data_IF_422090879796
#
_entry.id   IF_422090879796
#
_cell.length_a   1.000
_cell.length_b   1.000
_cell.length_c   1.000
_cell.angle_alpha   90.00
_cell.angle_beta   90.00
_cell.angle_gamma   90.00
#
_symmetry.space_group_name_H-M   'P 1'
#
loop_
_entity.id
_entity.type
_entity.pdbx_description
1 polymer ?
#
# COMPACT_ATOMS: atom_id res chain seq x y z
N UNK A 1 -13.69 3.47 -2.68
CA UNK A 1 -13.46 3.77 -4.12
C UNK A 1 -12.55 2.56 -4.46
N UNK A 2 -12.61 1.65 -5.67
CA UNK A 2 -11.65 0.58 -6.06
C UNK A 2 -10.50 1.66 -6.42
N UNK A 3 -9.54 1.09 -6.10
CA UNK A 3 -7.65 1.83 -6.37
C UNK A 3 -6.80 0.47 -6.84
N UNK A 4 -6.72 0.70 -8.76
CA UNK A 4 -5.38 -0.11 -8.97
C UNK A 4 -4.26 0.37 -8.65
N UNK A 5 -3.61 -1.00 -7.96
CA UNK A 5 -2.19 -0.09 -7.36
C UNK A 5 -1.37 -1.34 -7.29
N UNK A 6 -0.27 -0.87 -8.32
CA UNK A 6 1.21 -1.63 -8.38
C UNK A 6 1.97 -1.04 -7.36
N UNK A 7 2.30 -2.01 -6.56
CA UNK A 7 3.07 -1.69 -5.57
C UNK A 7 4.53 -1.89 -5.86
N UNK A 8 4.98 -0.41 -6.44
CA UNK A 8 6.83 -0.39 -5.97
C UNK A 8 7.54 -0.47 -4.91
N UNK A 9 6.74 -0.46 -3.88
CA UNK A 9 7.08 -0.42 -2.29
C UNK A 9 5.69 -0.46 -1.46
N UNK A 10 5.69 -1.54 -0.80
CA UNK A 10 5.23 -1.75 0.30
C UNK A 10 5.32 -1.91 1.77
N UNK A 11 6.51 -0.89 1.96
CA UNK A 11 6.60 0.07 3.18
C UNK A 11 6.40 1.21 3.25
N UNK A 12 6.71 2.46 4.56
CA UNK A 12 6.29 3.43 4.80
C UNK A 12 7.84 4.16 4.97
N UNK A 13 7.89 5.07 3.92
CA UNK A 13 9.31 6.12 4.04
C UNK A 13 9.33 6.41 5.53
N UNK A 14 10.32 6.23 5.99
CA UNK A 14 11.36 6.50 7.54
C UNK A 14 11.78 8.34 7.40
N UNK A 15 11.19 9.36 7.39
CA UNK A 15 11.79 10.70 7.87
C UNK A 15 12.17 10.95 9.03
N UNK A 16 13.45 11.43 9.63
CA UNK A 16 13.80 11.75 10.18
C UNK A 16 13.69 13.84 10.53
N UNK A 17 13.21 14.50 11.45
CA UNK A 17 13.00 15.47 11.10
C UNK A 17 14.26 16.02 12.17
N UNK A 18 14.11 17.69 11.51
CA UNK A 18 15.19 18.45 12.47
C UNK A 18 15.48 18.84 14.10
N UNK A 19 13.90 18.11 14.14
CA UNK A 19 13.75 18.09 15.86
C UNK A 19 14.18 17.12 16.47
N UNK A 20 14.50 16.38 15.67
CA UNK A 20 14.27 14.56 16.29
C UNK A 20 13.15 13.57 16.04
N UNK A 21 12.03 14.29 15.64
CA UNK A 21 10.90 13.44 15.70
C UNK A 21 10.97 12.33 14.11
N UNK A 22 10.55 11.45 14.41
CA UNK A 22 10.37 10.54 12.71
C UNK A 22 9.40 10.29 12.86
N UNK A 23 8.55 10.85 11.16
CA UNK A 23 7.64 10.23 10.49
C UNK A 23 7.72 9.18 9.01
N UNK A 24 6.41 8.57 9.63
CA UNK A 24 6.65 7.98 8.69
C UNK A 24 5.58 8.16 7.51
N UNK A 25 6.22 8.38 6.46
CA UNK A 25 5.03 8.64 4.97
C UNK A 25 4.48 6.99 4.38
N UNK A 26 3.57 7.39 3.50
CA UNK A 26 2.49 6.29 3.44
C UNK A 26 3.09 5.42 1.96
N UNK A 27 3.68 5.39 1.43
CA UNK A 27 4.40 4.18 0.25
C UNK A 27 3.50 3.34 -0.47
N UNK A 28 2.19 2.38 0.65
CA UNK A 28 1.80 1.43 0.32
C UNK A 28 0.48 1.49 -0.26
N UNK A 29 0.16 3.16 -0.34
CA UNK A 29 -1.31 3.41 -0.97
C UNK A 29 -2.53 3.48 -0.31
N UNK A 30 -2.36 2.33 0.61
CA UNK A 30 -3.66 1.75 1.27
C UNK A 30 -3.88 2.51 2.45
N UNK A 31 -2.89 3.53 3.19
CA UNK A 31 -3.70 4.31 4.81
C UNK A 31 -4.38 5.14 4.14
N UNK A 32 -5.38 5.68 5.01
CA UNK A 32 -6.63 6.46 5.39
C UNK A 32 -6.70 7.86 5.35
N UNK A 33 -5.07 7.66 6.33
CA UNK A 33 -4.40 9.23 6.91
C UNK A 33 -3.39 9.41 6.31
N UNK A 34 -3.39 9.27 4.61
CA UNK A 34 -2.57 10.05 3.91
C UNK A 34 -2.08 11.79 4.31
N UNK A 35 -0.88 12.24 4.27
CA UNK A 35 0.17 11.34 3.73
C UNK A 35 0.86 10.45 4.47
N UNK A 36 0.70 10.36 5.90
CA UNK A 36 1.08 9.34 6.92
C UNK A 36 0.86 8.32 6.74
N UNK A 37 1.25 7.20 7.81
CA UNK A 37 1.23 5.78 6.94
C UNK A 37 0.74 5.23 9.02
N UNK A 38 -0.52 4.59 8.69
CA UNK A 38 -0.95 4.53 9.51
C UNK A 38 -1.38 2.59 10.08
N UNK A 39 -0.35 1.98 9.50
CA UNK A 39 -0.41 0.81 9.29
C UNK A 39 -0.64 -0.03 8.52
N UNK A 40 -1.74 0.26 6.97
CA UNK A 40 -2.04 -0.72 6.67
C UNK A 40 -1.35 -1.07 5.64
N UNK A 41 0.09 -0.64 5.55
CA UNK A 41 0.84 -1.26 5.03
C UNK A 41 1.59 -3.24 5.23
N UNK A 42 0.56 -3.27 6.32
CA UNK A 42 0.77 -4.79 6.59
C UNK A 42 0.19 -5.71 5.66
N UNK A 43 -1.26 -5.28 5.26
CA UNK A 43 -1.80 -5.60 4.40
C UNK A 43 -1.09 -6.10 3.14
N UNK A 44 0.61 -5.50 2.80
CA UNK A 44 0.66 -5.81 1.13
C UNK A 44 2.19 -6.45 1.82
N UNK A 45 2.30 -7.64 2.68
CA UNK A 45 3.51 -8.09 3.12
C UNK A 45 4.36 -9.50 2.35
N UNK A 46 2.87 -10.13 2.21
CA UNK A 46 2.31 -11.64 1.62
C UNK A 46 2.21 -11.46 0.59
N UNK A 47 2.58 -10.13 -0.20
CA UNK A 47 2.01 -9.59 -1.75
C UNK A 47 3.39 -10.46 -2.37
N UNK A 48 3.10 -11.10 -3.97
CA UNK A 48 3.94 -11.34 -4.84
C UNK A 48 4.82 -10.18 -5.12
N UNK A 49 5.85 -10.16 -5.23
CA UNK A 49 6.46 -8.97 -6.11
C UNK A 49 6.12 -8.90 -7.56
N UNK A 50 5.53 -7.72 -8.38
CA UNK A 50 5.28 -7.58 -9.66
C UNK A 50 3.44 -7.79 -9.73
N UNK A 51 2.90 -8.59 -8.73
CA UNK A 51 1.59 -8.82 -9.09
C UNK A 51 0.86 -7.94 -8.83
N UNK A 52 -0.45 -7.73 -9.38
CA UNK A 52 -1.10 -6.92 -9.25
C UNK A 52 -2.63 -7.25 -8.29
N UNK A 53 -3.09 -6.63 -7.57
CA UNK A 53 -4.41 -6.58 -6.40
C UNK A 53 -4.97 -5.28 -6.40
N UNK A 54 -6.58 -5.91 -6.14
CA UNK A 54 -7.10 -5.00 -6.12
C UNK A 54 -7.99 -5.27 -4.16
N UNK A 55 -8.09 -4.10 -3.80
CA UNK A 55 -8.45 -3.56 -2.27
C UNK A 55 -9.67 -3.16 -2.26
N UNK A 56 -10.57 -4.27 -1.60
CA UNK A 56 -12.10 -3.29 -0.84
C UNK A 56 -11.66 -3.66 0.64
N UNK A 57 -12.63 -2.48 1.00
CA UNK A 57 -12.63 -2.09 2.49
C UNK A 57 -12.64 -3.79 3.36
N UNK A 58 -12.61 -4.61 3.12
CA UNK A 58 -12.06 -6.38 3.87
C UNK A 58 -11.20 -6.85 3.05
N UNK A 59 -11.38 -7.02 1.95
CA UNK A 59 -10.53 -8.31 1.34
C UNK A 59 -9.63 -7.30 -0.11
N UNK A 60 -8.80 -8.59 -0.56
CA UNK A 60 -8.12 -8.02 -1.56
C UNK A 60 -7.97 -9.54 -2.70
N UNK A 61 -8.28 -9.07 -3.72
CA UNK A 61 -7.74 -10.19 -4.92
C UNK A 61 -6.88 -10.24 -6.30
N UNK A 62 -6.16 -11.35 -5.81
CA UNK A 62 -4.99 -10.59 -6.96
C UNK A 62 -5.73 -10.67 -8.58
N UNK A 63 -5.43 -10.14 -9.33
CA UNK A 63 -5.89 -9.93 -10.56
C UNK A 63 -4.79 -10.68 -11.57
N UNK A 64 -5.73 -12.33 -12.23
CA UNK A 64 -4.66 -12.68 -13.15
C UNK A 64 -5.11 -12.29 -14.55
N UNK A 65 -6.30 -11.33 -14.66
CA UNK A 65 -6.40 -11.28 -16.35
C UNK A 65 -7.48 -10.13 -16.00
N UNK A 66 -7.60 -9.06 -16.68
CA UNK A 66 -8.46 -8.01 -16.84
C UNK A 66 -9.25 -8.17 -18.30
N UNK A 67 -9.70 -9.12 -18.42
CA UNK A 67 -10.63 -9.44 -19.85
C UNK A 67 -10.98 -10.71 -19.57
N UNK A 68 -12.06 -11.71 -18.79
CA UNK A 68 -12.44 -12.99 -19.30
C UNK A 68 -13.22 -12.71 -20.94
N UNK A 69 -12.29 -13.57 -21.80
CA UNK A 69 -12.27 -13.75 -23.23
C UNK A 69 -14.07 -14.77 -23.02
#
# INVERSE_FOLDING_TARGET
MARLVRHDRNRPYEIKASNGETFYICACGLSKNKPFCDGSHKRTLDETPGELYIYDDSSRVRVITFYSA
#
